data_IF_775353883276
#
_entry.id   IF_775353883276
#
_cell.length_a   1.000
_cell.length_b   1.000
_cell.length_c   1.000
_cell.angle_alpha   90.00
_cell.angle_beta   90.00
_cell.angle_gamma   90.00
#
_symmetry.space_group_name_H-M   'P 1'
#
loop_
_entity.id
_entity.type
_entity.pdbx_description
1 polymer ?
#
# COMPACT_ATOMS: atom_id res chain seq x y z
N UNK A 1 28.39 -33.88 52.41
CA UNK A 1 30.04 -33.28 51.67
C UNK A 1 29.52 -32.16 50.90
N UNK A 2 30.16 -30.91 51.46
CA UNK A 2 30.94 -29.83 50.15
C UNK A 2 29.33 -28.68 50.11
N UNK A 3 29.31 -27.75 50.07
CA UNK A 3 29.82 -26.94 50.71
C UNK A 3 29.77 -25.35 50.58
N UNK A 4 29.01 -25.15 51.35
CA UNK A 4 29.22 -22.94 51.40
C UNK A 4 30.32 -22.60 50.63
N UNK A 5 29.22 -21.30 50.40
CA UNK A 5 30.04 -19.61 50.42
C UNK A 5 29.34 -18.85 48.81
N UNK A 6 28.93 -17.58 49.77
CA UNK A 6 29.30 -16.66 49.48
C UNK A 6 28.66 -15.77 47.41
N UNK A 7 27.92 -15.08 48.12
CA UNK A 7 26.97 -13.33 47.86
C UNK A 7 28.36 -12.86 47.20
N UNK A 8 28.27 -12.21 45.70
CA UNK A 8 28.79 -11.19 45.41
C UNK A 8 27.84 -9.62 45.47
N UNK A 9 27.94 -9.01 45.87
CA UNK A 9 27.29 -7.81 45.34
C UNK A 9 27.61 -6.60 44.90
N UNK A 10 27.25 -6.40 43.50
CA UNK A 10 28.10 -5.09 43.28
C UNK A 10 27.20 -4.22 43.47
N UNK A 11 27.87 -2.98 44.06
CA UNK A 11 27.35 -1.52 44.38
C UNK A 11 28.43 -0.85 43.97
N UNK A 12 27.65 -0.18 42.50
CA UNK A 12 28.30 0.93 42.19
C UNK A 12 27.74 1.87 42.51
N UNK A 13 28.65 2.72 43.24
CA UNK A 13 28.25 3.98 43.76
C UNK A 13 28.66 5.26 43.09
N UNK A 14 28.04 5.78 42.77
CA UNK A 14 28.42 7.00 41.88
C UNK A 14 28.54 8.04 43.12
N UNK A 15 29.83 8.99 42.77
CA UNK A 15 30.23 9.61 43.75
C UNK A 15 30.18 10.71 42.68
N UNK A 16 28.49 11.85 42.97
CA UNK A 16 28.68 13.42 43.10
C UNK A 16 30.05 13.97 43.82
N UNK A 17 30.47 15.07 43.21
CA UNK A 17 31.47 15.81 43.34
C UNK A 17 30.50 16.74 43.41
N UNK A 18 30.43 17.56 44.70
CA UNK A 18 29.61 19.02 45.06
C UNK A 18 31.10 20.01 44.88
N UNK A 19 31.09 21.23 43.96
CA UNK A 19 31.60 21.59 44.23
C UNK A 19 31.04 23.40 44.88
N UNK A 20 30.88 23.51 46.13
CA UNK A 20 30.81 24.61 47.27
C UNK A 20 31.48 26.20 46.30
N UNK A 21 30.95 26.91 46.13
CA UNK A 21 31.23 28.21 45.76
C UNK A 21 30.04 29.23 45.02
N UNK A 22 29.74 29.92 46.03
CA UNK A 22 28.83 31.32 45.85
C UNK A 22 29.10 31.72 47.20
N UNK A 23 29.41 33.56 47.17
CA UNK A 23 28.56 34.30 47.56
C UNK A 23 28.10 36.00 46.32
N UNK A 24 27.52 36.85 47.30
CA UNK A 24 26.13 37.16 47.01
C UNK A 24 25.84 37.65 46.75
N UNK A 25 24.79 38.47 46.59
CA UNK A 25 24.25 39.35 46.57
C UNK A 25 23.20 40.73 45.51
N UNK A 26 21.40 40.79 45.65
CA UNK A 26 20.67 41.62 44.68
C UNK A 26 21.27 43.26 44.27
N UNK A 27 20.22 43.80 43.65
CA UNK A 27 18.74 43.28 43.15
C UNK A 27 18.11 43.81 41.44
N UNK A 28 17.29 43.32 41.12
CA UNK A 28 16.06 44.43 40.68
C UNK A 28 16.82 45.20 39.19
N UNK A 29 16.66 44.82 38.13
CA UNK A 29 16.28 45.79 36.78
C UNK A 29 15.57 45.09 35.55
N UNK A 30 13.94 45.28 35.45
CA UNK A 30 13.55 45.03 34.67
C UNK A 30 14.19 45.94 33.02
N UNK A 31 14.76 44.93 31.98
CA UNK A 31 14.54 45.35 30.65
C UNK A 31 13.92 44.54 29.40
N UNK A 32 13.07 45.36 28.75
CA UNK A 32 12.53 44.65 27.88
C UNK A 32 13.41 43.43 27.03
N UNK A 33 12.29 42.63 26.47
CA UNK A 33 12.51 40.84 25.43
C UNK A 33 12.89 41.60 24.37
N UNK A 34 14.70 41.66 24.11
CA UNK A 34 15.05 41.43 22.76
C UNK A 34 14.21 40.11 21.89
N UNK A 35 14.01 40.22 20.97
CA UNK A 35 13.67 39.75 19.38
C UNK A 35 14.77 38.98 19.00
N UNK A 36 15.43 37.74 19.47
CA UNK A 36 16.54 37.04 18.48
C UNK A 36 15.31 35.80 18.14
N UNK A 37 15.87 35.74 16.46
CA UNK A 37 14.87 34.56 15.53
C UNK A 37 15.03 32.87 16.13
N UNK A 38 14.05 32.19 16.27
CA UNK A 38 13.55 31.57 16.84
C UNK A 38 14.52 30.74 15.77
N UNK A 39 15.19 29.10 16.66
CA UNK A 39 15.57 28.57 15.31
C UNK A 39 14.50 27.95 14.03
N UNK A 40 15.51 28.03 13.02
CA UNK A 40 14.05 27.82 11.41
C UNK A 40 12.66 26.44 12.26
N UNK A 41 11.93 27.05 11.72
CA UNK A 41 11.18 25.57 11.23
C UNK A 41 11.39 25.03 10.39
N UNK A 42 11.02 23.51 10.11
CA UNK A 42 11.47 22.64 8.93
C UNK A 42 10.37 23.37 7.68
N UNK A 43 11.06 24.12 7.20
CA UNK A 43 10.15 24.82 5.66
C UNK A 43 10.40 23.74 4.73
N UNK A 44 9.08 22.77 4.59
CA UNK A 44 8.72 21.82 3.81
C UNK A 44 8.28 22.94 2.42
N UNK A 45 9.45 22.38 1.80
CA UNK A 45 8.94 22.67 0.46
C UNK A 45 7.90 21.98 -0.47
N UNK A 46 6.86 22.75 -0.68
CA UNK A 46 5.55 22.00 -1.50
C UNK A 46 6.57 22.24 -2.99
N UNK A 47 7.10 20.67 -3.58
CA UNK A 47 7.48 20.79 -4.62
C UNK A 47 7.12 19.95 -5.39
N UNK A 48 5.90 19.76 -5.71
CA UNK A 48 5.77 18.75 -6.60
C UNK A 48 6.02 19.45 -8.34
N UNK A 49 7.13 19.73 -9.01
CA UNK A 49 7.80 19.75 -9.96
C UNK A 49 9.32 19.45 -10.31
N UNK A 50 9.58 18.43 -11.23
CA UNK A 50 10.49 18.53 -11.89
C UNK A 50 11.11 16.51 -11.94
N UNK A 51 10.67 15.87 -11.60
CA UNK A 51 10.64 14.45 -11.13
C UNK A 51 9.61 13.87 -12.74
N UNK A 52 9.79 13.16 -13.09
CA UNK A 52 8.92 12.14 -13.97
C UNK A 52 8.24 11.36 -13.22
N UNK A 53 7.11 10.60 -13.60
CA UNK A 53 6.53 9.67 -12.97
C UNK A 53 7.53 8.81 -11.80
N UNK A 54 6.80 8.27 -10.84
CA UNK A 54 7.23 7.08 -9.78
C UNK A 54 6.17 6.24 -9.73
N UNK A 55 5.78 5.08 -10.02
CA UNK A 55 4.76 4.47 -9.92
C UNK A 55 5.71 3.21 -9.10
N UNK A 56 4.82 2.48 -8.62
CA UNK A 56 5.24 1.06 -8.16
C UNK A 56 3.77 0.00 -7.95
N UNK A 57 4.38 -0.89 -8.53
CA UNK A 57 3.91 -2.37 -7.94
C UNK A 57 4.15 -3.29 -6.39
N UNK A 58 2.88 -2.96 -5.41
CA UNK A 58 3.53 -3.92 -4.06
C UNK A 58 2.53 -4.93 -3.65
N UNK A 59 2.86 -6.20 -4.09
CA UNK A 59 2.10 -7.81 -3.81
C UNK A 59 2.83 -7.83 -2.76
N UNK A 60 1.77 -8.30 -1.90
CA UNK A 60 2.47 -9.23 -0.48
C UNK A 60 2.72 -10.90 -0.96
N UNK A 61 3.24 -11.10 -0.01
CA UNK A 61 3.84 -12.68 -0.77
C UNK A 61 2.88 -13.83 -0.43
N UNK A 62 1.57 -13.29 -0.01
CA UNK A 62 0.80 -14.66 0.10
C UNK A 62 0.41 -16.18 -0.75
N UNK A 63 0.49 -15.52 -2.27
CA UNK A 63 0.47 -16.42 -3.26
C UNK A 63 1.07 -16.08 -4.44
N UNK A 64 0.82 -17.19 -5.62
CA UNK A 64 1.21 -16.51 -6.64
C UNK A 64 0.83 -15.31 -7.21
N UNK A 65 1.21 -14.88 -8.81
CA UNK A 65 0.48 -13.46 -8.90
C UNK A 65 -0.63 -14.58 -9.53
N UNK A 66 -1.91 -13.88 -9.23
CA UNK A 66 -3.00 -14.19 -10.63
C UNK A 66 -3.23 -13.00 -11.62
N UNK A 67 -4.45 -13.32 -12.46
CA UNK A 67 -4.51 -12.40 -13.22
C UNK A 67 -5.04 -10.43 -12.64
N UNK A 68 -6.18 -10.48 -11.62
CA UNK A 68 -5.76 -9.41 -10.72
C UNK A 68 -3.90 -8.77 -10.20
N UNK A 69 -3.31 -9.60 -10.24
CA UNK A 69 -2.06 -8.87 -9.88
C UNK A 69 -1.38 -8.47 -11.17
N UNK A 70 -1.39 -9.78 -12.16
CA UNK A 70 -0.84 -8.88 -13.42
C UNK A 70 -1.39 -7.81 -13.99
N UNK A 71 -2.47 -7.57 -13.95
CA UNK A 71 -3.60 -6.30 -14.32
C UNK A 71 -2.48 -5.14 -13.36
N UNK A 72 -2.88 -5.54 -12.27
CA UNK A 72 -2.11 -4.41 -11.61
C UNK A 72 -0.48 -4.10 -11.64
N UNK A 73 0.30 -5.10 -11.99
CA UNK A 73 1.39 -5.18 -12.38
C UNK A 73 1.67 -4.24 -13.84
N UNK A 74 1.07 -4.81 -14.53
CA UNK A 74 0.93 -4.32 -15.84
C UNK A 74 0.34 -2.45 -16.33
N UNK A 75 -0.60 -2.25 -15.61
CA UNK A 75 -1.28 -1.00 -16.14
C UNK A 75 -0.23 -0.33 -14.96
N UNK A 76 0.30 -0.50 -13.80
CA UNK A 76 1.08 0.10 -13.00
C UNK A 76 2.04 0.76 -14.21
N UNK A 77 3.04 -0.42 -14.83
CA UNK A 77 4.03 -0.61 -15.73
C UNK A 77 4.03 0.30 -16.37
N UNK A 78 2.52 0.43 -17.36
CA UNK A 78 2.56 0.91 -18.53
C UNK A 78 2.41 2.19 -18.22
N UNK A 79 1.63 2.86 -17.14
CA UNK A 79 1.16 4.11 -16.88
C UNK A 79 2.43 4.91 -16.38
N UNK A 80 3.69 4.22 -15.86
CA UNK A 80 5.00 4.82 -15.63
C UNK A 80 5.46 5.19 -16.86
N UNK A 81 5.31 4.25 -17.76
CA UNK A 81 6.30 4.23 -18.76
C UNK A 81 5.75 4.95 -19.72
N UNK A 82 4.19 5.26 -20.38
CA UNK A 82 3.81 6.80 -20.87
C UNK A 82 4.50 7.72 -21.11
N UNK A 83 5.52 7.80 -20.02
CA UNK A 83 6.06 9.33 -19.73
C UNK A 83 7.30 9.50 -19.58
N UNK A 84 8.35 8.12 -19.79
CA UNK A 84 9.17 7.90 -19.36
C UNK A 84 9.50 7.73 -17.62
N UNK A 85 8.65 7.68 -17.15
CA UNK A 85 8.88 7.28 -15.39
C UNK A 85 9.49 6.28 -15.27
N UNK A 86 9.62 5.92 -13.78
CA UNK A 86 9.86 5.04 -12.90
C UNK A 86 8.84 4.10 -12.21
N UNK A 87 9.18 2.84 -12.70
CA UNK A 87 8.38 1.57 -11.77
C UNK A 87 9.52 0.97 -10.61
N UNK A 88 8.91 0.78 -9.83
CA UNK A 88 9.41 0.23 -8.59
C UNK A 88 8.62 -0.87 -8.52
N UNK A 89 8.83 -1.45 -7.80
CA UNK A 89 8.61 -3.42 -7.05
C UNK A 89 9.21 -3.35 -5.40
N UNK A 90 8.24 -3.07 -4.53
CA UNK A 90 7.93 -3.52 -2.88
C UNK A 90 7.01 -4.58 -2.72
N UNK A 91 7.46 -5.46 -1.94
CA UNK A 91 7.36 -6.82 -1.34
C UNK A 91 6.81 -6.62 -0.35
N UNK A 92 5.65 -6.69 0.00
CA UNK A 92 4.80 -5.78 1.41
C UNK A 92 4.52 -7.47 2.00
N UNK A 93 5.55 -7.86 2.68
CA UNK A 93 5.99 -8.67 3.37
C UNK A 93 5.58 -8.43 5.01
N UNK A 94 4.32 -7.99 5.34
CA UNK A 94 4.02 -7.86 7.05
C UNK A 94 3.61 -8.39 7.65
N UNK A 95 3.21 -9.37 7.14
CA UNK A 95 1.98 -10.48 8.12
C UNK A 95 2.78 -12.02 7.84
N UNK A 96 3.84 -12.13 8.34
CA UNK A 96 4.31 -13.27 8.52
C UNK A 96 3.72 -14.76 8.41
N UNK A 97 2.63 -14.64 9.59
CA UNK A 97 1.37 -15.69 9.61
C UNK A 97 0.97 -16.32 8.63
N UNK A 98 0.52 -15.31 7.31
CA UNK A 98 0.07 -15.39 5.86
C UNK A 98 1.22 -15.51 4.66
N UNK A 99 2.57 -15.34 4.91
CA UNK A 99 3.22 -15.76 4.18
C UNK A 99 3.90 -16.42 3.50
N UNK A 100 4.08 -17.07 2.54
CA UNK A 100 4.68 -18.66 2.27
C UNK A 100 6.28 -18.61 1.47
N UNK A 101 6.91 -19.49 2.31
CA UNK A 101 8.30 -19.34 1.79
C UNK A 101 8.08 -19.12 -0.16
N UNK A 102 9.44 -18.52 -0.14
CA UNK A 102 9.60 -18.60 -1.77
C UNK A 102 8.62 -17.91 -2.32
N UNK A 103 7.73 -17.34 -2.27
CA UNK A 103 6.56 -16.50 -2.93
C UNK A 103 6.87 -15.36 -3.50
N UNK A 104 7.93 -14.25 -2.97
CA UNK A 104 8.06 -13.47 -3.48
C UNK A 104 9.25 -13.55 -4.00
N UNK A 105 10.07 -14.22 -4.20
CA UNK A 105 11.06 -14.59 -5.42
C UNK A 105 10.07 -15.24 -6.59
N UNK A 106 9.21 -16.34 -6.23
CA UNK A 106 8.45 -16.22 -7.67
C UNK A 106 8.06 -15.12 -8.20
N UNK A 107 6.83 -14.33 -7.28
CA UNK A 107 6.55 -13.33 -8.00
C UNK A 107 7.43 -12.34 -8.73
N UNK A 108 8.59 -12.07 -8.41
CA UNK A 108 9.26 -11.61 -8.98
C UNK A 108 10.39 -11.98 -10.34
N UNK A 109 10.04 -13.31 -10.24
CA UNK A 109 10.77 -14.67 -11.62
C UNK A 109 9.21 -14.34 -12.55
N UNK A 110 8.30 -14.06 -11.94
CA UNK A 110 7.04 -14.31 -12.66
C UNK A 110 7.22 -12.78 -13.67
N UNK A 111 7.49 -11.65 -12.82
CA UNK A 111 7.45 -10.37 -13.41
C UNK A 111 8.23 -10.10 -14.23
N UNK A 112 9.48 -10.78 -13.95
CA UNK A 112 10.82 -10.61 -15.50
C UNK A 112 10.40 -11.73 -16.21
N UNK A 113 9.97 -12.41 -16.13
CA UNK A 113 9.11 -13.82 -17.47
C UNK A 113 8.44 -12.72 -18.20
N UNK A 114 7.61 -11.83 -18.17
CA UNK A 114 6.91 -10.83 -18.18
C UNK A 114 7.54 -9.78 -18.59
N UNK A 115 8.85 -9.55 -18.84
CA UNK A 115 9.07 -8.04 -19.18
C UNK A 115 9.36 -6.89 -17.80
N UNK A 116 8.42 -6.65 -17.09
CA UNK A 116 8.06 -6.15 -15.84
C UNK A 116 9.25 -6.31 -14.99
N UNK A 117 10.45 -5.09 -15.73
CA UNK A 117 11.44 -5.37 -15.01
C UNK A 117 11.71 -3.90 -14.04
N UNK A 118 12.01 -3.63 -12.66
CA UNK A 118 11.69 -2.16 -11.77
C UNK A 118 13.11 -1.82 -11.67
N UNK A 119 13.40 -0.30 -12.05
CA UNK A 119 14.26 0.75 -12.20
C UNK A 119 14.97 1.01 -10.81
N UNK A 120 14.71 -0.14 -9.82
CA UNK A 120 15.44 0.21 -8.88
C UNK A 120 15.39 -1.17 -7.80
N UNK A 121 16.39 -1.17 -6.46
CA UNK A 121 16.12 -2.00 -5.94
C UNK A 121 14.96 -2.19 -5.22
N UNK A 122 14.47 -4.07 -5.18
CA UNK A 122 13.23 -4.13 -4.77
C UNK A 122 13.20 -3.93 -3.18
N UNK A 123 12.35 -3.37 -2.88
CA UNK A 123 12.09 -2.97 -1.10
C UNK A 123 11.27 -4.10 -0.75
N UNK A 124 11.67 -4.45 0.60
CA UNK A 124 10.88 -5.82 1.93
C UNK A 124 10.55 -4.65 2.73
N UNK A 125 9.37 -5.16 3.01
CA UNK A 125 8.83 -4.16 4.11
C UNK A 125 9.03 -4.73 5.59
N UNK A 126 9.54 -5.83 5.59
CA UNK A 126 10.24 -6.63 6.53
C UNK A 126 11.21 -6.05 7.47
N UNK A 127 12.50 -5.23 6.37
CA UNK A 127 13.27 -4.25 6.77
C UNK A 127 12.90 -2.74 7.26
N UNK A 128 11.66 -2.79 6.98
CA UNK A 128 11.50 -1.65 7.32
C UNK A 128 11.02 -0.70 9.06
N UNK A 129 10.70 -1.96 9.57
CA UNK A 129 10.05 -1.52 10.60
C UNK A 129 10.45 -0.50 11.60
N UNK A 130 11.75 -0.04 11.57
CA UNK A 130 12.39 0.92 12.23
C UNK A 130 11.65 2.53 11.70
N UNK A 131 11.18 2.63 10.08
CA UNK A 131 10.63 4.07 9.69
C UNK A 131 9.26 3.63 9.59
N UNK A 132 8.69 2.84 10.44
CA UNK A 132 7.22 2.76 10.89
C UNK A 132 6.82 3.00 12.39
N UNK A 133 8.15 2.13 12.65
CA UNK A 133 8.48 3.19 14.87
C UNK A 133 8.25 4.66 14.38
N UNK A 134 9.41 5.28 13.94
CA UNK A 134 9.28 6.58 13.87
C UNK A 134 8.20 7.55 13.36
N UNK A 135 7.39 6.85 12.17
CA UNK A 135 6.09 7.41 12.07
C UNK A 135 5.05 7.07 12.90
N UNK A 136 4.66 6.05 13.32
CA UNK A 136 4.17 6.11 14.37
C UNK A 136 4.16 7.14 16.03
N UNK A 137 5.35 6.70 16.22
CA UNK A 137 5.87 7.74 17.45
C UNK A 137 5.66 9.62 17.41
N UNK A 138 5.85 9.72 15.61
CA UNK A 138 5.35 11.19 15.73
C UNK A 138 3.97 11.28 15.65
N UNK A 139 3.21 10.42 15.08
CA UNK A 139 1.42 10.22 15.35
C UNK A 139 1.22 10.78 16.84
N UNK A 140 1.89 9.62 18.49
CA UNK A 140 1.55 9.62 19.46
C UNK A 140 2.21 11.25 19.73
N UNK A 141 3.17 11.53 19.12
CA UNK A 141 3.83 13.22 19.89
C UNK A 141 2.87 14.21 19.30
N UNK A 142 2.60 14.26 18.24
CA UNK A 142 1.27 14.80 17.64
C UNK A 142 -0.14 15.18 18.37
N UNK A 143 -0.57 13.39 19.69
CA UNK A 143 -2.02 13.31 19.43
C UNK A 143 -3.02 12.89 18.44
N UNK A 144 -2.30 12.82 17.63
CA UNK A 144 -2.59 11.83 15.74
C UNK A 144 -2.66 9.97 16.12
N UNK A 145 -2.53 9.84 17.48
CA UNK A 145 -2.43 8.24 17.36
C UNK A 145 -2.54 7.89 18.74
N UNK A 146 -3.08 7.62 19.26
CA UNK A 146 -3.23 6.77 20.68
C UNK A 146 -3.13 5.17 20.71
N UNK A 147 -2.85 4.64 22.14
CA UNK A 147 -2.98 3.19 22.13
C UNK A 147 -4.74 2.71 22.65
N UNK A 148 -4.88 1.78 22.05
CA UNK A 148 -6.11 1.20 22.81
C UNK A 148 -5.97 -0.26 22.88
N UNK A 149 -6.81 -0.56 23.50
CA UNK A 149 -7.19 -2.07 24.14
C UNK A 149 -8.71 -2.95 23.84
N UNK A 150 -9.21 -2.51 22.97
CA UNK A 150 -10.61 -2.80 22.75
C UNK A 150 -9.92 -4.41 21.81
N UNK A 151 -10.75 -4.99 21.78
CA UNK A 151 -10.93 -6.21 21.37
C UNK A 151 -12.01 -6.26 20.08
N UNK A 152 -11.86 -7.26 19.54
CA UNK A 152 -12.84 -7.22 18.21
C UNK A 152 -14.67 -7.08 18.89
N UNK A 153 -14.85 -7.99 19.29
CA UNK A 153 -16.22 -7.95 20.48
C UNK A 153 -16.11 -6.87 21.04
N UNK A 154 -15.47 -6.16 21.77
CA UNK A 154 -16.02 -4.99 22.04
C UNK A 154 -16.35 -3.65 20.93
N UNK A 155 -16.04 -3.86 19.89
CA UNK A 155 -16.49 -3.45 19.02
C UNK A 155 -17.36 -3.77 17.78
N UNK A 156 -17.81 -5.23 18.11
CA UNK A 156 -19.08 -5.67 17.60
C UNK A 156 -20.12 -4.97 17.20
N UNK A 157 -20.68 -4.52 18.29
CA UNK A 157 -21.97 -3.57 18.46
C UNK A 157 -21.76 -1.90 17.31
N UNK A 158 -20.54 -1.93 17.32
CA UNK A 158 -20.22 -0.74 15.85
C UNK A 158 -19.77 -1.42 14.35
N UNK A 159 -19.97 -2.86 14.13
CA UNK A 159 -19.63 -3.42 13.31
C UNK A 159 -18.34 -3.23 13.17
N UNK A 160 -17.50 -3.38 14.06
CA UNK A 160 -16.07 -3.17 14.09
C UNK A 160 -15.41 -1.95 13.98
N UNK A 161 -16.26 -0.85 13.87
CA UNK A 161 -15.82 0.74 13.45
C UNK A 161 -15.50 1.18 14.89
N UNK A 162 -14.50 1.14 14.92
CA UNK A 162 -13.80 2.30 16.28
C UNK A 162 -14.25 3.75 16.27
N UNK A 163 -14.95 3.99 17.74
CA UNK A 163 -15.10 5.45 17.24
C UNK A 163 -14.68 6.26 18.88
N UNK A 164 -14.64 5.40 19.75
CA UNK A 164 -14.05 5.59 21.36
C UNK A 164 -13.48 3.96 21.76
N UNK A 165 -12.81 4.16 22.19
CA UNK A 165 -12.27 2.93 23.41
C UNK A 165 -13.31 2.69 23.81
N UNK A 166 -13.82 1.26 24.19
CA UNK A 166 -14.95 0.76 25.41
C UNK A 166 -14.41 0.73 26.65
N UNK A 167 -15.30 0.56 27.20
CA UNK A 167 -14.43 0.38 29.04
C UNK A 167 -14.29 -0.84 28.84
N UNK A 168 -12.67 -0.67 29.54
CA UNK A 168 -11.89 -2.11 29.85
C UNK A 168 -12.39 -2.43 30.80
N UNK A 169 -12.69 -3.63 31.45
CA UNK A 169 -12.85 -4.08 32.87
C UNK A 169 -11.84 -4.08 33.79
N UNK A 170 -12.27 -3.72 35.08
CA UNK A 170 -10.80 -3.12 36.02
C UNK A 170 -9.78 -4.80 36.27
N UNK A 171 -9.06 -4.86 35.93
CA UNK A 171 -8.02 -5.56 36.14
C UNK A 171 -7.45 -6.59 34.95
N UNK A 172 -7.96 -6.42 33.75
CA UNK A 172 -8.15 -7.17 32.35
C UNK A 172 -6.67 -6.61 31.88
N UNK A 173 -5.59 -7.20 31.71
CA UNK A 173 -4.27 -7.52 31.47
C UNK A 173 -4.59 -7.62 29.33
N UNK A 174 -5.08 -6.44 28.77
CA UNK A 174 -4.99 -6.46 27.17
C UNK A 174 -3.95 -6.05 26.46
N UNK A 175 -3.08 -6.58 25.56
CA UNK A 175 -2.23 -5.87 24.89
C UNK A 175 -2.68 -4.47 23.97
N UNK A 176 -1.90 -3.93 24.03
CA UNK A 176 -2.05 -2.50 23.17
C UNK A 176 -2.27 -2.39 22.06
N UNK A 177 -2.94 -2.35 20.74
CA UNK A 177 -2.99 -2.29 19.47
C UNK A 177 -2.72 -0.42 19.66
N UNK A 178 -2.30 0.28 18.59
CA UNK A 178 -2.02 1.83 18.09
C UNK A 178 -3.17 2.17 17.13
N UNK A 179 -3.49 2.80 17.59
CA UNK A 179 -4.32 3.58 16.10
C UNK A 179 -4.23 4.90 15.98
N UNK A 180 -4.78 5.21 14.26
CA UNK A 180 -4.81 6.66 14.19
C UNK A 180 -6.23 7.24 14.81
N UNK A 181 -5.91 8.38 14.96
CA UNK A 181 -7.23 8.98 15.27
C UNK A 181 -7.46 9.76 14.10
N UNK A 182 -8.77 9.14 13.47
CA UNK A 182 -8.96 9.79 12.18
C UNK A 182 -9.56 11.05 12.53
N UNK A 183 -9.60 12.49 11.86
CA UNK A 183 -10.15 13.45 11.96
C UNK A 183 -12.00 13.58 11.34
N UNK A 184 -12.35 14.42 12.28
CA UNK A 184 -13.95 14.10 11.76
C UNK A 184 -14.11 15.12 10.51
N UNK A 185 -13.74 14.65 9.58
CA UNK A 185 -13.82 15.83 8.37
C UNK A 185 -13.58 15.05 6.70
N UNK A 186 -14.40 15.40 5.65
CA UNK A 186 -14.54 14.93 4.56
C UNK A 186 -13.48 14.70 4.00
N UNK A 187 -12.81 13.15 3.28
CA UNK A 187 -11.55 13.16 2.80
C UNK A 187 -11.96 12.55 0.96
N UNK A 188 -11.57 13.71 -0.13
CA UNK A 188 -11.92 12.76 -1.11
C UNK A 188 -10.65 12.99 -2.09
N UNK A 189 -10.85 12.53 -3.31
CA UNK A 189 -9.57 12.33 -4.00
C UNK A 189 -10.38 12.36 -4.87
N UNK A 190 -10.09 12.74 -6.69
CA UNK A 190 -10.27 12.47 -7.85
C UNK A 190 -9.56 11.50 -8.54
N UNK A 191 -10.31 10.46 -8.83
CA UNK A 191 -9.95 9.15 -9.17
C UNK A 191 -10.07 9.59 -11.28
N UNK A 192 -9.32 9.33 -12.19
CA UNK A 192 -9.63 9.14 -13.45
C UNK A 192 -10.75 7.77 -13.64
N UNK A 193 -10.60 6.50 -13.71
CA UNK A 193 -11.43 5.40 -13.90
C UNK A 193 -12.70 5.74 -12.83
N UNK A 194 -12.98 6.18 -11.54
CA UNK A 194 -13.76 6.41 -10.94
C UNK A 194 -14.63 7.02 -10.24
N UNK A 195 -13.98 8.39 -10.88
CA UNK A 195 -14.57 9.61 -10.26
C UNK A 195 -13.92 10.81 -8.98
N UNK A 196 -14.73 10.86 -8.90
CA UNK A 196 -14.74 11.74 -7.43
C UNK A 196 -14.90 10.69 -6.68
N UNK A 197 -14.17 10.48 -5.23
CA UNK A 197 -14.21 9.51 -4.00
C UNK A 197 -14.37 10.22 -3.19
N UNK A 198 -15.48 10.58 -2.06
CA UNK A 198 -15.59 10.94 -0.51
C UNK A 198 -15.81 9.72 0.10
N UNK A 199 -15.58 9.92 1.57
CA UNK A 199 -15.15 9.06 2.34
C UNK A 199 -15.41 9.87 3.82
N UNK A 200 -16.50 9.85 4.67
CA UNK A 200 -16.51 10.66 6.27
C UNK A 200 -15.98 10.09 7.20
N UNK A 201 -14.50 10.08 7.25
CA UNK A 201 -13.42 9.41 7.84
C UNK A 201 -14.22 8.38 9.52
N UNK A 202 -14.52 9.64 9.96
CA UNK A 202 -14.86 9.74 11.56
C UNK A 202 -16.10 8.61 11.47
N UNK A 203 -17.02 9.22 10.71
CA UNK A 203 -18.61 8.25 10.64
C UNK A 203 -18.68 7.19 9.80
N UNK A 204 -17.55 7.04 8.39
CA UNK A 204 -17.82 5.91 8.07
C UNK A 204 -16.86 4.50 8.15
N UNK A 205 -15.21 5.17 8.89
CA UNK A 205 -14.27 4.14 8.72
C UNK A 205 -13.96 4.08 10.46
N UNK A 206 -13.98 5.16 11.47
CA UNK A 206 -13.47 5.08 12.55
C UNK A 206 -12.13 4.86 12.58
N UNK A 207 -11.55 5.17 13.96
CA UNK A 207 -10.10 5.27 14.33
C UNK A 207 -9.02 3.93 13.68
N UNK A 208 -8.47 4.22 13.00
CA UNK A 208 -7.64 3.06 12.03
C UNK A 208 -6.45 2.11 12.65
N UNK A 209 -6.56 1.05 12.81
CA UNK A 209 -5.59 0.39 13.50
C UNK A 209 -4.17 0.79 12.39
N UNK A 210 -3.00 1.02 13.50
CA UNK A 210 -1.42 1.25 12.79
C UNK A 210 -0.83 0.57 13.32
N UNK A 211 -0.59 -0.47 14.55
CA UNK A 211 -0.35 -1.46 14.75
C UNK A 211 -1.25 -2.10 15.24
N UNK A 212 -1.31 -3.91 15.49
CA UNK A 212 -1.88 -4.31 15.64
C UNK A 212 -1.47 -4.87 17.44
N UNK A 213 -2.17 -5.40 18.17
CA UNK A 213 -1.61 -6.23 19.36
C UNK A 213 -0.72 -7.17 19.52
N UNK A 214 -0.47 -7.97 18.18
CA UNK A 214 0.37 -8.91 18.31
C UNK A 214 1.56 -8.59 17.85
N UNK A 215 1.92 -7.12 17.57
CA UNK A 215 2.72 -6.05 17.08
C UNK A 215 3.47 -5.87 15.75
N UNK A 216 2.02 -6.57 14.80
CA UNK A 216 2.42 -6.53 13.34
C UNK A 216 1.75 -5.31 13.03
N UNK A 217 2.72 -4.61 12.28
CA UNK A 217 2.11 -3.49 11.21
C UNK A 217 1.09 -3.43 10.39
N UNK A 218 0.43 -2.01 10.51
CA UNK A 218 -1.23 -1.82 9.65
C UNK A 218 -0.29 -2.18 8.43
N UNK A 219 -0.86 -2.15 7.00
CA UNK A 219 -0.96 -2.04 5.90
C UNK A 219 -0.96 -0.34 5.81
N UNK A 220 -1.94 0.23 6.60
CA UNK A 220 -2.04 1.48 6.06
C UNK A 220 -1.38 2.78 6.33
N UNK A 221 -0.75 1.96 7.72
CA UNK A 221 0.71 2.74 7.81
C UNK A 221 2.10 2.51 7.05
N UNK A 222 2.01 1.11 6.49
CA UNK A 222 3.61 0.72 6.04
C UNK A 222 3.44 1.43 4.65
N UNK A 223 2.14 1.75 4.03
CA UNK A 223 2.58 2.02 2.81
C UNK A 223 2.50 3.57 2.51
N UNK A 224 1.83 4.30 3.24
CA UNK A 224 2.22 5.84 3.09
C UNK A 224 3.71 5.77 3.41
N UNK A 225 4.30 5.29 4.75
CA UNK A 225 5.45 5.64 5.33
C UNK A 225 6.57 4.95 3.87
N UNK A 226 6.41 3.72 3.17
CA UNK A 226 6.77 3.40 1.76
C UNK A 226 6.90 4.72 0.83
N UNK A 227 5.73 4.96 0.35
CA UNK A 227 5.78 5.35 -1.06
C UNK A 227 5.64 6.96 -0.94
N UNK A 228 6.11 7.41 0.47
CA UNK A 228 7.04 8.91 0.64
C UNK A 228 8.10 8.49 0.59
N UNK A 229 9.04 7.32 1.22
CA UNK A 229 10.22 7.24 1.02
C UNK A 229 10.91 6.64 -0.05
N UNK A 230 10.00 6.03 -1.12
CA UNK A 230 10.21 5.49 -2.59
C UNK A 230 9.73 6.87 -3.48
N UNK A 231 9.35 7.89 -2.49
CA UNK A 231 8.79 9.14 -3.90
C UNK A 231 7.83 8.68 -4.46
N UNK A 232 6.93 8.01 -4.52
CA UNK A 232 6.16 7.62 -5.15
C UNK A 232 5.47 8.66 -5.22
N UNK A 233 5.44 9.08 -6.98
CA UNK A 233 4.26 10.46 -7.18
C UNK A 233 2.77 9.93 -7.56
N UNK A 234 2.99 8.21 -8.29
CA UNK A 234 1.43 7.87 -8.47
C UNK A 234 1.44 6.46 -8.16
N UNK A 235 0.20 5.89 -7.77
CA UNK A 235 -0.54 4.86 -7.53
C UNK A 235 -1.26 4.55 -8.15
N UNK A 236 -1.00 3.59 -8.91
CA UNK A 236 -1.70 2.83 -9.57
C UNK A 236 -2.32 1.39 -9.09
N UNK A 237 -3.75 1.03 -8.48
CA UNK A 237 -3.31 -0.33 -8.15
C UNK A 237 -4.97 -0.94 -8.37
N UNK A 238 -5.43 -2.13 -7.86
CA UNK A 238 -6.99 -2.34 -8.00
C UNK A 238 -7.44 -2.05 -7.31
N UNK A 239 -9.11 -1.86 -7.93
CA UNK A 239 -10.17 -0.97 -7.27
C UNK A 239 -10.38 -1.43 -6.02
N UNK A 240 -9.76 -2.42 -5.09
CA UNK A 240 -10.10 -3.31 -4.22
C UNK A 240 -9.35 -2.25 -2.84
N UNK A 241 -8.49 -1.57 -3.19
CA UNK A 241 -8.17 -0.55 -2.45
C UNK A 241 -8.49 1.16 -2.57
N UNK A 242 -10.01 0.74 -3.40
CA UNK A 242 -10.46 2.15 -3.97
C UNK A 242 -10.64 2.94 -2.31
N UNK A 243 -11.45 2.42 -1.37
CA UNK A 243 -12.08 3.03 -0.27
C UNK A 243 -10.88 3.08 0.57
N UNK A 244 -9.75 2.48 1.00
CA UNK A 244 -8.34 2.84 1.69
C UNK A 244 -8.13 4.03 1.06
N UNK A 245 -8.34 4.91 -0.14
CA UNK A 245 -7.41 5.75 -0.29
C UNK A 245 -7.56 7.36 0.47
N UNK A 246 -9.29 7.47 0.85
CA UNK A 246 -8.93 8.04 2.03
C UNK A 246 -8.48 8.46 2.90
N UNK A 247 -8.40 7.37 3.34
CA UNK A 247 -8.01 7.13 5.08
C UNK A 247 -6.31 6.93 4.86
N UNK A 248 -5.84 6.29 3.74
CA UNK A 248 -4.35 7.03 3.49
C UNK A 248 -3.85 8.36 3.50
N UNK A 249 -4.94 9.02 2.72
CA UNK A 249 -4.86 10.70 2.44
C UNK A 249 -4.63 11.36 3.64
N UNK A 250 -5.49 11.00 4.39
CA UNK A 250 -5.73 11.38 5.83
C UNK A 250 -4.52 11.31 6.88
N UNK A 251 -3.83 9.58 6.46
CA UNK A 251 -2.47 10.00 7.62
C UNK A 251 -1.41 10.34 6.78
N UNK A 252 -1.17 10.39 5.58
CA UNK A 252 -0.33 11.34 4.46
C UNK A 252 0.05 12.60 5.88
N UNK A 253 -1.16 13.32 5.68
CA UNK A 253 -1.62 14.67 5.81
C UNK A 253 -1.41 15.23 7.45
N UNK A 254 -1.37 14.03 8.32
CA UNK A 254 -1.15 14.18 9.68
C UNK A 254 -0.23 13.71 9.82
N UNK A 255 1.05 13.15 8.90
CA UNK A 255 2.44 12.75 9.21
C UNK A 255 3.27 13.54 8.25
N UNK A 256 2.64 14.75 7.33
CA UNK A 256 3.23 16.22 6.67
C UNK A 256 3.71 15.15 5.59
N UNK A 257 3.57 13.81 5.10
CA UNK A 257 3.88 13.11 4.24
C UNK A 257 2.81 14.22 2.40
N UNK A 258 3.57 13.38 1.60
CA UNK A 258 3.77 14.46 0.09
C UNK A 258 2.24 13.02 0.08
N UNK A 259 1.24 13.47 -1.08
CA UNK A 259 -0.20 13.04 -1.76
C UNK A 259 0.04 12.57 -3.13
N UNK A 260 0.44 11.13 -3.00
CA UNK A 260 0.14 10.94 -5.07
C UNK A 260 -0.71 11.02 -5.35
N UNK A 261 -0.94 10.66 -6.92
CA UNK A 261 -2.27 10.92 -7.93
C UNK A 261 -2.55 9.38 -7.58
N UNK A 262 -3.37 9.12 -7.71
CA UNK A 262 -4.79 7.71 -7.83
C UNK A 262 -5.24 7.47 -8.73
N UNK A 263 -5.10 6.49 -9.40
CA UNK A 263 -5.43 5.58 -10.53
C UNK A 263 -6.31 3.80 -9.81
N UNK A 264 -7.24 3.73 -10.18
CA UNK A 264 -7.83 2.68 -9.49
C UNK A 264 -7.96 1.51 -10.96
N UNK A 265 -7.19 0.52 -11.12
CA UNK A 265 -8.02 -0.24 -11.89
C UNK A 265 -9.11 -1.20 -11.87
N UNK A 266 -9.62 -2.03 -12.49
CA UNK A 266 -10.49 -2.34 -13.19
C UNK A 266 -9.97 -4.24 -12.12
N UNK A 267 -11.29 -4.40 -11.32
CA UNK A 267 -11.09 -5.86 -10.88
C UNK A 267 -11.64 -7.07 -11.92
N UNK A 268 -10.72 -8.02 -11.69
CA UNK A 268 -11.40 -9.56 -12.88
C UNK A 268 -12.75 -9.88 -11.86
N UNK A 269 -14.00 -10.69 -12.79
CA UNK A 269 -15.09 -10.99 -12.45
C UNK A 269 -15.41 -12.01 -13.24
N UNK A 270 -15.92 -13.20 -12.10
CA UNK A 270 -16.66 -14.60 -12.32
C UNK A 270 -17.71 -14.36 -13.23
N UNK A 271 -17.92 -15.19 -14.08
CA UNK A 271 -19.63 -15.47 -14.73
C UNK A 271 -20.77 -15.00 -14.07
N UNK A 272 -20.36 -14.64 -12.93
CA UNK A 272 -21.60 -14.14 -11.98
C UNK A 272 -21.40 -12.55 -11.76
N UNK A 273 -20.39 -12.16 -12.06
CA UNK A 273 -19.82 -10.51 -11.88
C UNK A 273 -19.36 -10.69 -10.68
N UNK A 274 -18.74 -11.52 -9.99
CA UNK A 274 -18.18 -10.94 -8.67
C UNK A 274 -16.93 -10.71 -8.91
N UNK A 275 -16.38 -10.42 -8.02
CA UNK A 275 -14.85 -10.45 -7.78
C UNK A 275 -14.15 -11.73 -7.68
N UNK A 276 -13.22 -12.01 -8.70
CA UNK A 276 -12.37 -13.15 -8.93
C UNK A 276 -11.63 -13.41 -7.40
N UNK A 277 -12.20 -14.58 -6.70
CA UNK A 277 -11.46 -14.45 -5.49
C UNK A 277 -10.40 -15.00 -5.38
N UNK A 278 -9.22 -14.89 -4.62
CA UNK A 278 -7.97 -15.73 -3.94
C UNK A 278 -8.42 -16.82 -4.58
N UNK A 279 -8.63 -17.93 -4.92
CA UNK A 279 -9.05 -19.46 -4.64
C UNK A 279 -7.95 -19.74 -4.50
N UNK A 280 -7.72 -20.99 -2.71
CA UNK A 280 -6.38 -21.24 -2.59
C UNK A 280 -5.58 -22.13 -4.03
N UNK A 281 -6.41 -22.78 -4.81
CA UNK A 281 -6.11 -23.65 -5.36
C UNK A 281 -6.15 -22.92 -6.80
N UNK A 282 -6.32 -21.56 -7.29
CA UNK A 282 -5.90 -21.06 -8.66
C UNK A 282 -4.91 -21.11 -9.10
N UNK A 283 -4.41 -21.95 -10.37
CA UNK A 283 -2.82 -21.56 -10.82
C UNK A 283 -2.37 -20.12 -10.78
N UNK A 284 -0.92 -20.15 -10.99
CA UNK A 284 -0.26 -18.66 -10.82
C UNK A 284 -0.46 -18.59 -12.32
N UNK A 285 -0.07 -17.57 -12.87
CA UNK A 285 0.09 -17.47 -14.09
C UNK A 285 1.53 -17.65 -14.45
N UNK A 286 2.39 -17.82 -13.69
CA UNK A 286 3.70 -18.00 -13.90
C UNK A 286 4.22 -19.28 -14.93
N UNK A 287 2.91 -20.54 -14.92
CA UNK A 287 2.85 -21.27 -15.79
C UNK A 287 2.60 -20.59 -17.16
N UNK A 288 1.79 -19.58 -17.49
CA UNK A 288 1.23 -19.06 -18.94
C UNK A 288 2.29 -18.39 -19.84
N UNK A 289 1.72 -18.73 -20.86
CA UNK A 289 3.15 -17.59 -21.91
C UNK A 289 2.76 -16.25 -21.72
N UNK A 290 3.77 -15.50 -21.42
CA UNK A 290 3.86 -14.35 -21.50
C UNK A 290 2.90 -13.71 -22.26
N UNK A 291 2.81 -13.21 -23.81
CA UNK A 291 2.48 -13.14 -24.34
C UNK A 291 0.73 -13.17 -24.67
N UNK A 292 0.49 -14.38 -24.09
CA UNK A 292 -0.94 -14.70 -23.19
C UNK A 292 -1.52 -13.87 -22.34
N UNK A 293 -0.63 -13.56 -21.40
CA UNK A 293 -0.89 -12.92 -20.17
C UNK A 293 -0.98 -11.53 -20.12
N UNK A 294 0.05 -10.89 -21.12
CA UNK A 294 0.10 -9.70 -21.91
C UNK A 294 -0.98 -9.05 -22.56
N UNK A 295 -1.61 -9.79 -23.24
CA UNK A 295 -2.41 -9.40 -24.38
C UNK A 295 -3.71 -9.33 -23.56
N UNK A 296 -4.22 -10.51 -22.71
CA UNK A 296 -5.12 -10.51 -21.60
C UNK A 296 -5.41 -9.10 -20.79
N UNK A 297 -4.18 -8.96 -20.52
CA UNK A 297 -4.41 -8.24 -19.59
C UNK A 297 -4.23 -6.16 -20.39
N UNK A 298 -3.72 -6.12 -21.13
CA UNK A 298 -3.90 -5.23 -22.50
C UNK A 298 -5.56 -4.70 -22.81
N UNK A 299 -6.04 -6.16 -22.97
CA UNK A 299 -7.68 -6.24 -23.00
C UNK A 299 -8.41 -5.78 -22.35
N UNK A 300 -8.12 -6.27 -20.67
CA UNK A 300 -8.68 -6.01 -19.89
C UNK A 300 -8.40 -4.43 -19.18
N UNK A 301 -7.35 -3.61 -19.46
CA UNK A 301 -7.27 -2.40 -19.70
C UNK A 301 -8.06 -1.34 -20.12
N UNK A 302 -8.52 -1.93 -21.45
CA UNK A 302 -9.81 -1.55 -22.57
C UNK A 302 -8.91 -1.14 -23.90
N UNK A 303 -7.49 -1.24 -23.71
CA UNK A 303 -6.98 -0.76 -25.00
C UNK A 303 -7.15 -2.11 -26.27
N UNK A 304 -7.43 -1.25 -27.45
CA UNK A 304 -8.11 -2.32 -28.66
C UNK A 304 -6.86 -3.44 -28.87
N UNK A 305 -7.65 -4.47 -29.12
CA UNK A 305 -7.00 -5.69 -29.51
C UNK A 305 -5.75 -5.32 -30.73
N UNK A 306 -5.97 -4.70 -31.68
CA UNK A 306 -5.22 -4.50 -32.54
C UNK A 306 -4.25 -3.82 -32.29
N UNK A 307 -4.28 -2.86 -31.55
CA UNK A 307 -3.32 -1.66 -30.69
C UNK A 307 -2.35 -2.82 -30.47
N UNK A 308 -2.23 -4.02 -29.45
CA UNK A 308 -1.36 -4.34 -28.87
C UNK A 308 -0.25 -4.76 -30.18
N UNK A 309 1.52 -4.71 -30.26
CA UNK A 309 1.79 -4.62 -30.84
C UNK A 309 2.21 -6.34 -31.18
N UNK A 310 3.22 -6.74 -32.53
CA UNK A 310 3.57 -7.56 -32.62
C UNK A 310 4.26 -8.18 -31.42
N UNK A 311 3.93 -9.74 -31.47
CA UNK A 311 5.10 -10.07 -30.15
C UNK A 311 6.48 -10.42 -30.94
N UNK A 312 7.36 -9.78 -30.33
CA UNK A 312 8.80 -10.16 -30.39
C UNK A 312 9.52 -10.50 -28.50
N UNK A 313 8.91 -11.01 -27.87
CA UNK A 313 9.23 -11.38 -26.61
C UNK A 313 9.05 -9.68 -26.02
N UNK A 314 8.53 -10.36 -24.68
CA UNK A 314 8.08 -9.38 -23.85
C UNK A 314 8.77 -8.29 -23.71
N UNK A 315 9.74 -7.26 -23.46
CA UNK A 315 10.30 -6.26 -23.50
C UNK A 315 10.44 -5.72 -24.47
N UNK A 316 10.59 -6.47 -26.13
CA UNK A 316 10.19 -5.48 -27.67
C UNK A 316 8.70 -4.74 -27.49
N UNK A 317 7.95 -6.06 -26.84
CA UNK A 317 6.62 -5.74 -27.59
C UNK A 317 5.89 -4.75 -26.17
N UNK A 318 6.33 -4.59 -24.67
CA UNK A 318 5.91 -3.66 -24.06
C UNK A 318 6.38 -2.48 -23.81
N UNK A 319 7.97 -1.97 -24.55
CA UNK A 319 8.21 -0.99 -25.34
C UNK A 319 7.44 -0.26 -25.96
N UNK A 320 6.64 -0.86 -26.80
CA UNK A 320 5.77 -0.52 -28.13
C UNK A 320 4.30 -0.52 -27.43
N UNK A 321 3.64 -1.00 -26.70
CA UNK A 321 2.35 -1.09 -25.87
C UNK A 321 2.63 -0.10 -24.78
N UNK A 322 3.82 0.76 -24.52
CA UNK A 322 3.96 1.75 -23.52
C UNK A 322 3.74 2.70 -24.44
N UNK A 323 4.07 3.46 -25.84
CA UNK A 323 3.99 4.26 -26.42
C UNK A 323 2.34 4.33 -27.23
N UNK A 324 1.68 3.35 -26.64
CA UNK A 324 0.36 3.56 -27.55
C UNK A 324 -0.69 3.09 -26.36
N UNK A 325 -0.45 2.83 -25.43
CA UNK A 325 -1.08 3.24 -24.35
C UNK A 325 -1.90 4.13 -23.83
N UNK A 326 -3.49 4.27 -23.88
CA UNK A 326 -4.48 5.47 -23.39
C UNK A 326 -5.15 4.61 -22.05
N UNK A 327 -4.73 5.88 -20.93
CA UNK A 327 -5.05 4.83 -19.70
C UNK A 327 -6.73 6.21 -19.62
N UNK A 328 -7.17 6.35 -20.50
CA UNK A 328 -8.44 7.23 -20.58
C UNK A 328 -9.46 5.98 -21.09
N UNK A 329 -8.98 4.60 -21.75
CA UNK A 329 -9.32 3.72 -22.00
C UNK A 329 -10.25 2.71 -20.58
N UNK A 330 -9.14 3.11 -19.87
CA UNK A 330 -9.27 2.25 -18.85
C UNK A 330 -10.81 1.98 -18.34
N UNK A 331 -11.57 0.44 -17.93
CA UNK A 331 -13.13 0.65 -18.20
C UNK A 331 -13.27 0.58 -16.61
N UNK A 332 -14.55 1.38 -16.27
CA UNK A 332 -14.49 1.08 -14.40
C UNK A 332 -14.60 -0.26 -13.88
N UNK A 333 -15.36 -1.13 -15.45
CA UNK A 333 -15.47 -2.25 -14.65
C UNK A 333 -14.82 -3.49 -15.38
N UNK A 334 -14.30 -4.24 -14.94
CA UNK A 334 -13.05 -5.49 -15.65
C UNK A 334 -13.66 -6.45 -16.09
N UNK A 335 -13.16 -7.00 -17.00
CA UNK A 335 -13.23 -8.65 -18.01
C UNK A 335 -14.75 -9.61 -16.77
N UNK A 336 -15.48 -9.79 -17.60
CA UNK A 336 -16.21 -10.82 -17.25
C UNK A 336 -15.77 -12.24 -17.86
N UNK A 337 -15.82 -13.44 -16.79
CA UNK A 337 -15.25 -14.91 -17.35
C UNK A 337 -13.88 -15.19 -16.89
N UNK A 338 -13.03 -14.23 -16.58
CA UNK A 338 -12.01 -14.82 -16.27
C UNK A 338 -11.76 -16.30 -15.30
N UNK A 339 -11.32 -17.76 -16.28
CA UNK A 339 -11.36 -18.86 -15.31
C UNK A 339 -10.18 -18.51 -14.92
N UNK A 340 -9.43 -19.29 -13.57
CA UNK A 340 -8.64 -18.84 -13.11
C UNK A 340 -7.47 -20.44 -13.87
N UNK A 341 -8.39 -21.38 -14.73
CA UNK A 341 -7.54 -22.25 -15.89
C UNK A 341 -7.25 -21.65 -16.69
N UNK A 342 -6.57 -20.49 -17.32
CA UNK A 342 -6.10 -20.25 -18.64
C UNK A 342 -6.88 -20.90 -19.80
N UNK A 343 -7.53 -21.02 -19.61
CA UNK A 343 -7.91 -21.89 -21.19
C UNK A 343 -8.66 -20.29 -21.84
N UNK A 344 -7.83 -20.67 -22.88
CA UNK A 344 -8.60 -19.34 -24.47
C UNK A 344 -9.95 -19.48 -24.42
N UNK A 345 -10.68 -18.24 -24.12
CA UNK A 345 -11.87 -18.44 -24.49
C UNK A 345 -11.86 -18.74 -26.03
N UNK A 346 -13.07 -19.34 -26.59
CA UNK A 346 -13.16 -20.23 -27.88
C UNK A 346 -13.51 -18.80 -28.94
N UNK A 347 -12.44 -18.82 -29.81
CA UNK A 347 -12.65 -18.26 -30.85
C UNK A 347 -13.38 -18.82 -31.93
N UNK A 348 -14.90 -17.61 -31.32
CA UNK A 348 -16.00 -17.49 -32.65
C UNK A 348 -15.59 -17.29 -34.29
N UNK A 349 -15.20 -18.49 -34.80
CA UNK A 349 -15.30 -18.48 -35.91
C UNK A 349 -16.69 -19.56 -36.53
N UNK A 350 -17.57 -18.77 -36.82
CA UNK A 350 -18.49 -19.32 -37.51
C UNK A 350 -18.31 -18.79 -38.79
N UNK A 351 -17.98 -19.75 -39.74
CA UNK A 351 -18.55 -19.90 -41.18
C UNK A 351 -20.05 -20.06 -41.69
N UNK A 352 -20.51 -19.30 -42.49
CA UNK A 352 -21.79 -19.27 -42.89
C UNK A 352 -21.51 -20.37 -43.67
N UNK A 353 -22.08 -21.53 -44.03
CA UNK A 353 -22.70 -22.41 -45.21
C UNK A 353 -23.67 -21.96 -45.55
N UNK A 354 -23.61 -21.89 -47.00
CA UNK A 354 -25.22 -21.23 -47.12
C UNK A 354 -26.67 -22.41 -47.66
N UNK A 355 -27.66 -22.71 -46.74
CA UNK A 355 -28.69 -23.44 -47.60
C UNK A 355 -29.23 -23.54 -48.59
N UNK A 356 -28.61 -24.80 -49.28
CA UNK A 356 -29.69 -24.70 -50.00
C UNK A 356 -31.25 -24.98 -50.60
N UNK A 357 -31.74 -24.19 -50.58
CA UNK A 357 -33.41 -24.78 -50.90
C UNK A 357 -33.76 -25.55 -52.15
N UNK A 358 -34.72 -26.46 -51.72
CA UNK A 358 -35.70 -27.08 -52.88
C UNK A 358 -36.91 -26.15 -53.00
N UNK A 359 -37.41 -26.05 -54.21
CA UNK A 359 -38.46 -25.57 -55.15
C UNK A 359 -39.23 -26.16 -55.63
N UNK A 360 -40.57 -26.48 -55.90
CA UNK A 360 -41.85 -26.31 -55.05
C UNK A 360 -41.93 -28.11 -54.95
#
# INVERSE_FOLDING_TARGET
MRGWARRLVWRKTIKFKHCAGCPPSNPLAAVTPSSSPSPAEPQHPAAAAAGGVVGRFAPSPTGPLHWGSALAALGSWLHARRGGGRWLVRIEDLDPPRERPGVAAAQLATLAGLGLIPDGPVVFQSDRHARYRAALDHLLASGAAFPCRCSRADLAATAGVHRACAPVPAGAHRTRSFRFRVPDTLVGFDDPVHGRVEQHLRRDVGDVVLRRADGLWAYQLAVVVDDAAQGITEVVRGADLLDSTPRQIALQRALGLPTPRYLHLPLWRDAEGRKLAKSADAAGIDALPAELVLRRCWSALGQPAEAFPAWHGPEATLARAARVFDPSRIPREGPRGGDNTGAAAPTATARTEPAIRPVP
#
